data_IF_601647289422
#
_entry.id   IF_601647289422
#
_cell.length_a   1.000
_cell.length_b   1.000
_cell.length_c   1.000
_cell.angle_alpha   90.00
_cell.angle_beta   90.00
_cell.angle_gamma   90.00
#
_symmetry.space_group_name_H-M   'P 1'
#
loop_
_entity.id
_entity.type
_entity.pdbx_description
1 polymer ?
#
# COMPACT_ATOMS: atom_id res chain seq x y z
N UNK A 1 -4.41 15.32 29.43
CA UNK A 1 -4.40 14.04 29.58
C UNK A 1 -4.75 13.26 27.93
N UNK A 2 -2.96 12.99 27.34
CA UNK A 2 -3.10 13.05 26.18
C UNK A 2 -3.56 11.59 26.11
N UNK A 3 -4.32 11.27 25.38
CA UNK A 3 -5.25 10.03 24.76
C UNK A 3 -4.27 9.18 24.13
N UNK A 4 -2.91 8.92 24.11
CA UNK A 4 -1.96 8.48 23.20
C UNK A 4 -2.04 7.27 22.46
N UNK A 5 -2.35 7.30 20.90
CA UNK A 5 -2.34 6.62 20.28
C UNK A 5 -1.16 5.90 20.24
N UNK A 6 -0.34 4.84 20.33
CA UNK A 6 0.50 4.48 20.00
C UNK A 6 1.25 5.12 18.42
N UNK A 7 2.49 4.85 18.55
CA UNK A 7 3.05 5.73 17.24
C UNK A 7 2.52 4.71 16.20
N UNK A 8 1.71 5.07 15.08
CA UNK A 8 1.07 4.54 13.63
C UNK A 8 2.54 3.70 13.20
N UNK A 9 2.08 2.71 13.12
CA UNK A 9 2.85 2.18 11.83
C UNK A 9 2.71 2.23 11.02
N UNK A 10 3.95 1.99 9.78
CA UNK A 10 3.70 2.59 8.47
C UNK A 10 2.74 2.48 7.14
N UNK A 11 2.44 1.13 7.61
CA UNK A 11 0.96 0.72 6.94
C UNK A 11 -0.22 1.54 7.38
N UNK A 12 -0.93 1.56 9.48
CA UNK A 12 -1.57 2.23 9.47
C UNK A 12 -1.36 3.98 9.02
N UNK A 13 -0.18 4.24 9.05
CA UNK A 13 0.37 5.74 8.51
C UNK A 13 -0.22 6.16 6.86
N UNK A 14 -0.03 4.72 6.00
CA UNK A 14 -0.54 4.85 4.41
C UNK A 14 -2.12 4.47 3.95
N UNK A 15 -2.30 3.34 5.06
CA UNK A 15 -3.78 2.90 5.09
C UNK A 15 -4.75 4.86 5.28
N UNK A 16 -4.41 5.37 6.75
CA UNK A 16 -5.14 6.49 6.90
C UNK A 16 -4.88 7.54 5.30
N UNK A 17 -3.36 8.03 5.56
CA UNK A 17 -3.00 9.03 4.10
C UNK A 17 -4.45 8.41 2.40
N UNK A 18 -4.13 7.04 2.31
CA UNK A 18 -5.21 6.84 1.34
C UNK A 18 -6.36 6.78 1.09
N UNK A 19 -6.93 6.61 2.30
CA UNK A 19 -8.34 6.68 2.81
C UNK A 19 -8.66 7.94 3.01
N UNK A 20 -7.99 8.99 3.98
CA UNK A 20 -8.54 10.35 3.68
C UNK A 20 -8.64 11.13 2.31
N UNK A 21 -7.40 10.51 1.27
CA UNK A 21 -7.66 10.87 -0.27
C UNK A 21 -8.86 10.04 -0.54
N UNK A 22 -9.30 9.17 -0.64
CA UNK A 22 -10.35 8.53 -1.38
C UNK A 22 -11.63 9.30 -0.84
N UNK A 23 -11.90 9.74 0.78
CA UNK A 23 -13.20 10.36 1.04
C UNK A 23 -13.12 11.59 0.53
N UNK A 24 -12.32 12.42 0.23
CA UNK A 24 -11.85 14.08 -0.57
C UNK A 24 -12.42 14.01 -1.74
N UNK A 25 -11.64 12.91 -2.47
CA UNK A 25 -11.25 13.12 -4.28
C UNK A 25 -12.96 12.30 -4.87
N UNK A 26 -13.61 13.36 -5.52
CA UNK A 26 -14.19 12.85 -6.16
C UNK A 26 -14.03 11.73 -8.16
N UNK A 27 -12.99 12.37 -7.73
CA UNK A 27 -12.26 11.29 -9.18
C UNK A 27 -12.03 9.75 -9.13
N UNK A 28 -11.90 9.72 -7.71
CA UNK A 28 -11.28 7.92 -6.96
C UNK A 28 -12.85 7.52 -6.83
N UNK A 29 -12.67 6.42 -7.36
CA UNK A 29 -13.87 5.32 -6.48
C UNK A 29 -13.42 4.24 -6.48
N UNK A 30 -13.30 3.40 -5.30
CA UNK A 30 -13.00 2.65 -4.58
C UNK A 30 -13.53 1.02 -5.49
N UNK A 31 -14.83 1.08 -5.22
CA UNK A 31 -15.66 -0.19 -5.70
C UNK A 31 -15.06 -0.68 -7.31
N UNK A 32 -14.76 0.13 -7.84
CA UNK A 32 -14.67 -0.27 -9.31
C UNK A 32 -12.63 -0.22 -9.54
N UNK A 33 -12.25 -0.01 -8.61
CA UNK A 33 -10.68 -0.06 -8.32
C UNK A 33 -10.63 1.43 -9.47
N UNK A 34 -10.99 2.50 -9.37
CA UNK A 34 -11.28 3.55 -10.00
C UNK A 34 -10.23 4.86 -9.63
N UNK A 35 -8.92 5.35 -9.39
CA UNK A 35 -7.99 6.16 -9.11
C UNK A 35 -7.95 7.02 -9.64
N UNK A 36 -7.62 8.62 -8.97
CA UNK A 36 -6.96 9.29 -9.70
C UNK A 36 -5.54 8.92 -9.67
N UNK A 37 -4.22 9.71 -10.39
CA UNK A 37 -3.33 9.14 -10.38
C UNK A 37 -2.37 9.76 -8.95
N UNK A 38 -2.89 10.49 -8.32
CA UNK A 38 -2.87 10.91 -6.70
C UNK A 38 -3.11 9.65 -5.64
N UNK A 39 -4.69 9.40 -6.04
CA UNK A 39 -5.06 7.61 -5.53
C UNK A 39 -4.11 6.69 -5.41
N UNK A 40 -4.31 6.44 -6.98
CA UNK A 40 -3.14 4.89 -7.21
C UNK A 40 -1.74 5.27 -6.50
N UNK A 41 -1.09 6.20 -6.51
CA UNK A 41 -0.03 6.36 -5.71
C UNK A 41 0.04 6.16 -4.15
N UNK A 42 -0.81 6.50 -3.58
CA UNK A 42 -1.18 6.29 -1.67
C UNK A 42 -1.91 4.76 -1.87
N UNK A 43 -2.23 4.14 -3.12
CA UNK A 43 -3.04 3.01 -2.79
C UNK A 43 -2.00 2.01 -3.44
N UNK A 44 -0.75 2.18 -3.83
CA UNK A 44 0.70 1.35 -3.75
C UNK A 44 1.51 1.20 -2.79
N UNK A 45 1.45 2.67 -2.21
CA UNK A 45 1.79 2.94 -0.77
C UNK A 45 1.60 1.86 0.16
N UNK A 46 -0.08 2.10 0.39
CA UNK A 46 -0.61 1.18 1.04
C UNK A 46 -0.11 -0.39 1.34
N UNK A 47 -0.89 -0.78 -0.17
CA UNK A 47 -0.66 -1.96 -0.29
C UNK A 47 0.66 -2.91 -0.21
N UNK A 48 1.80 -1.54 -0.52
CA UNK A 48 3.29 -1.87 -0.52
C UNK A 48 3.41 -2.49 1.16
N UNK A 49 3.17 -0.92 2.13
CA UNK A 49 3.26 -1.37 3.33
C UNK A 49 2.81 -2.35 3.83
N UNK A 50 1.26 -2.69 3.49
CA UNK A 50 0.82 -3.52 4.07
C UNK A 50 1.52 -5.20 3.82
N UNK A 51 1.90 -5.09 2.20
CA UNK A 51 2.89 -6.88 2.21
C UNK A 51 3.76 -6.78 3.07
N UNK A 52 4.45 -5.67 3.77
CA UNK A 52 5.97 -5.78 4.36
C UNK A 52 5.56 -6.31 5.95
N UNK A 53 4.09 -6.07 6.21
CA UNK A 53 3.63 -6.47 7.25
C UNK A 53 3.30 -8.54 7.49
N UNK A 54 3.49 -8.82 6.08
CA UNK A 54 3.06 -10.71 6.02
C UNK A 54 4.08 -11.20 5.85
N UNK A 55 4.41 -11.66 6.82
CA UNK A 55 5.24 -12.88 7.23
C UNK A 55 5.20 -14.22 6.34
N UNK A 56 4.04 -14.61 6.17
CA UNK A 56 3.71 -15.44 4.94
C UNK A 56 4.05 -15.23 3.46
N UNK A 57 5.12 -15.75 3.44
CA UNK A 57 5.83 -15.58 2.14
C UNK A 57 4.50 -16.18 0.83
N UNK A 58 4.09 -17.38 1.19
CA UNK A 58 2.99 -17.84 0.25
C UNK A 58 2.13 -16.91 -0.05
N UNK A 59 1.30 -16.24 1.30
CA UNK A 59 0.11 -15.17 1.26
C UNK A 59 0.36 -13.72 0.59
N UNK A 60 1.68 -13.65 0.61
CA UNK A 60 2.23 -12.33 0.28
C UNK A 60 2.52 -12.57 -1.08
N UNK A 61 2.74 -13.97 -1.95
CA UNK A 61 3.23 -14.13 -3.09
C UNK A 61 2.06 -14.27 -3.69
N UNK A 62 0.75 -14.29 -3.04
CA UNK A 62 -0.50 -14.76 -4.17
C UNK A 62 -1.35 -13.20 -4.34
N UNK A 63 -0.99 -12.23 -3.49
CA UNK A 63 -1.54 -11.10 -3.31
C UNK A 63 -0.77 -10.32 -4.35
N UNK A 64 0.02 -10.64 -4.80
CA UNK A 64 0.76 -10.23 -5.73
C UNK A 64 0.84 -10.72 -6.94
N UNK A 65 0.91 -12.23 -7.13
CA UNK A 65 0.08 -12.21 -8.16
C UNK A 65 -1.32 -12.26 -8.69
N UNK A 66 -1.95 -12.04 -7.75
CA UNK A 66 -3.57 -11.49 -8.07
C UNK A 66 -3.75 -10.02 -8.31
N UNK A 67 -3.02 -9.52 -7.86
CA UNK A 67 -2.93 -7.68 -8.54
C UNK A 67 -2.35 -7.59 -9.86
N UNK A 68 -1.36 -8.47 -9.88
CA UNK A 68 -0.47 -8.39 -11.44
C UNK A 68 -1.29 -9.07 -12.12
N UNK A 69 -2.49 -9.60 -11.90
CA UNK A 69 -3.84 -10.51 -13.17
C UNK A 69 -4.40 -9.80 -13.38
N UNK A 70 -4.63 -8.56 -12.61
CA UNK A 70 -5.84 -7.67 -12.35
C UNK A 70 -5.17 -6.47 -13.22
N UNK A 71 -4.33 -6.34 -13.09
CA UNK A 71 -3.72 -4.56 -13.67
C UNK A 71 -2.27 -5.16 -13.70
N UNK A 72 -1.38 -5.40 -14.63
CA UNK A 72 0.14 -5.38 -14.92
C UNK A 72 0.89 -4.24 -14.60
N UNK A 73 0.26 -3.22 -15.00
CA UNK A 73 1.15 -1.89 -14.70
C UNK A 73 0.85 -1.69 -13.02
N UNK A 74 -0.30 -1.75 -12.22
CA UNK A 74 -0.35 -1.99 -10.88
C UNK A 74 0.56 -2.99 -10.30
N UNK A 75 0.88 -3.80 -10.49
CA UNK A 75 1.35 -5.18 -10.29
C UNK A 75 2.85 -4.66 -10.25
N UNK A 76 3.31 -4.20 -11.06
CA UNK A 76 4.88 -3.71 -10.99
C UNK A 76 5.13 -2.49 -10.75
N UNK A 77 4.08 -1.27 -10.67
CA UNK A 77 4.34 -0.36 -9.26
C UNK A 77 4.42 -0.97 -8.05
N UNK A 78 4.04 -2.09 -7.51
CA UNK A 78 3.43 -2.41 -6.24
C UNK A 78 4.91 -3.03 -5.88
N UNK A 79 5.41 -3.97 -7.35
CA UNK A 79 6.57 -4.95 -6.61
C UNK A 79 7.89 -4.15 -6.91
N UNK A 80 7.67 -3.05 -7.54
CA UNK A 80 8.47 -2.12 -7.27
C UNK A 80 8.84 -1.07 -5.65
N UNK A 81 7.80 -0.65 -5.59
CA UNK A 81 7.83 -0.35 -4.38
C UNK A 81 8.42 -1.45 -2.80
N UNK A 82 7.75 -2.28 -2.88
CA UNK A 82 8.09 -3.21 -2.10
C UNK A 82 9.58 -4.01 -2.25
N UNK A 83 9.48 -3.80 -3.42
CA UNK A 83 11.38 -4.12 -3.13
C UNK A 83 11.97 -2.88 -2.79
N UNK A 84 11.66 -1.52 -2.51
CA UNK A 84 12.73 -0.56 -2.43
C UNK A 84 12.51 -0.62 -0.96
N UNK A 85 10.87 -0.31 -0.38
CA UNK A 85 10.79 -0.72 1.19
C UNK A 85 11.38 -2.01 1.46
N UNK A 86 12.04 -2.76 1.02
CA UNK A 86 13.03 -4.35 1.79
C UNK A 86 14.23 -3.81 1.34
N UNK A 87 14.67 -3.57 0.72
CA UNK A 87 15.92 -2.33 0.53
C UNK A 87 16.30 -1.80 1.69
N UNK A 88 15.58 -0.89 2.38
CA UNK A 88 15.64 0.41 2.81
C UNK A 88 15.64 -0.44 4.36
N UNK A 89 14.53 -1.66 4.87
CA UNK A 89 14.85 -1.93 6.21
C UNK A 89 15.93 -3.01 6.40
N UNK A 90 16.58 -3.10 4.74
CA UNK A 90 17.83 -4.28 5.02
C UNK A 90 19.23 -3.38 4.43
N UNK A 91 18.99 -2.17 4.30
CA UNK A 91 19.77 -1.70 4.59
C UNK A 91 20.34 -0.71 5.80
N UNK A 92 19.44 -0.76 6.58
CA UNK A 92 19.43 -0.08 7.74
C UNK A 92 20.00 -0.95 9.26
N UNK A 93 19.91 -2.47 8.51
CA UNK A 93 20.44 -3.64 9.26
C UNK A 93 21.37 -3.56 9.45
#
# INVERSE_FOLDING_TARGET
MDSGRPPQTPAEAAHDSYLNHLMACRRCYAPNKRHCSVGQALRIEYDAQFLMTIDDTYRRKAIMRDEFECDPVVGEQLKARVIELWNEENQEA
#
